data_IF_887695106666
#
_entry.id   IF_887695106666
#
_cell.length_a   1.000
_cell.length_b   1.000
_cell.length_c   1.000
_cell.angle_alpha   90.00
_cell.angle_beta   90.00
_cell.angle_gamma   90.00
#
_symmetry.space_group_name_H-M   'P 1'
#
loop_
_entity.id
_entity.type
_entity.pdbx_description
1 polymer ?
#
# COMPACT_ATOMS: atom_id res chain seq x y z
N UNK A 1 -3.98 20.30 -4.58
CA UNK A 1 -4.43 19.60 -5.60
C UNK A 1 -3.97 18.10 -5.31
N UNK A 2 -5.03 17.32 -5.24
CA UNK A 2 -5.32 15.71 -4.97
C UNK A 2 -4.42 15.19 -6.51
N UNK A 3 -3.42 14.34 -6.17
CA UNK A 3 -2.75 14.05 -7.29
C UNK A 3 -3.70 12.46 -7.90
N UNK A 4 -4.26 12.28 -8.57
CA UNK A 4 -5.45 11.21 -9.08
C UNK A 4 -4.56 10.51 -9.94
N UNK A 5 -3.04 10.58 -10.29
CA UNK A 5 -2.42 9.82 -11.15
C UNK A 5 -1.90 8.78 -10.06
N UNK A 6 -1.25 9.44 -8.45
CA UNK A 6 -0.73 8.65 -7.60
C UNK A 6 -1.82 7.45 -7.17
N UNK A 7 -3.10 8.35 -7.48
CA UNK A 7 -4.22 7.47 -6.46
C UNK A 7 -4.89 6.00 -7.50
N UNK A 8 -4.23 6.45 -8.78
CA UNK A 8 -5.05 5.23 -9.54
C UNK A 8 -3.84 4.23 -9.44
N UNK A 9 -2.55 4.70 -9.33
CA UNK A 9 -1.39 3.61 -8.96
C UNK A 9 -1.59 3.18 -7.96
N UNK A 10 -1.99 3.51 -7.11
CA UNK A 10 -2.20 2.62 -5.27
C UNK A 10 -3.35 1.65 -5.49
N UNK A 11 -4.57 2.40 -6.21
CA UNK A 11 -5.92 1.39 -6.82
C UNK A 11 -5.63 0.15 -7.49
N UNK A 12 -5.00 0.24 -8.59
CA UNK A 12 -4.28 -0.73 -9.17
C UNK A 12 -3.17 -1.55 -8.21
N UNK A 13 -2.54 -1.09 -7.73
CA UNK A 13 -1.40 -1.98 -6.37
C UNK A 13 -2.26 -2.80 -5.94
N UNK A 14 -3.92 -2.36 -5.35
CA UNK A 14 -4.27 -3.53 -4.40
C UNK A 14 -4.68 -4.33 -5.40
N UNK A 15 -5.57 -3.87 -6.77
CA UNK A 15 -5.93 -4.77 -7.22
C UNK A 15 -5.51 -5.98 -7.92
N UNK A 16 -3.91 -5.65 -8.17
CA UNK A 16 -2.85 -6.68 -8.39
C UNK A 16 -3.10 -7.50 -7.48
N UNK A 17 -2.62 -7.46 -6.14
CA UNK A 17 -2.26 -7.64 -5.12
C UNK A 17 -3.69 -9.09 -5.24
N UNK A 18 -4.64 -8.50 -5.26
CA UNK A 18 -5.89 -9.18 -4.85
C UNK A 18 -5.80 -10.04 -5.80
N UNK A 19 -5.68 -10.02 -7.04
CA UNK A 19 -5.30 -10.66 -8.48
C UNK A 19 -4.69 -11.74 -8.55
N UNK A 20 -3.21 -11.64 -8.11
CA UNK A 20 -2.34 -12.37 -8.01
C UNK A 20 -2.45 -13.36 -6.41
N UNK A 21 -2.83 -13.21 -5.81
CA UNK A 21 -3.32 -13.78 -4.36
C UNK A 21 -4.54 -15.04 -4.97
N UNK A 22 -5.31 -14.93 -5.88
CA UNK A 22 -6.47 -15.14 -6.35
C UNK A 22 -5.86 -15.88 -7.45
N UNK A 23 -4.38 -16.35 -8.38
CA UNK A 23 -4.09 -16.42 -9.52
C UNK A 23 -2.30 -15.97 -9.39
N UNK A 24 -2.46 -17.06 -8.52
CA UNK A 24 -0.39 -16.83 -8.33
C UNK A 24 0.24 -16.83 -8.94
N UNK A 25 0.28 -16.10 -10.30
CA UNK A 25 0.91 -15.74 -11.55
C UNK A 25 2.21 -14.83 -11.40
N UNK A 26 3.48 -16.01 -11.23
CA UNK A 26 4.66 -14.86 -10.78
C UNK A 26 4.91 -14.05 -11.99
N UNK A 27 4.45 -13.88 -13.27
CA UNK A 27 4.12 -12.74 -13.89
C UNK A 27 4.11 -11.45 -13.89
N UNK A 28 3.15 -11.61 -13.05
CA UNK A 28 2.48 -10.36 -12.36
C UNK A 28 3.25 -9.65 -11.36
N UNK A 29 4.58 -10.48 -10.96
CA UNK A 29 5.57 -9.64 -10.25
C UNK A 29 6.09 -8.51 -11.46
N UNK A 30 6.12 -8.86 -12.29
CA UNK A 30 7.14 -8.60 -13.35
C UNK A 30 6.37 -7.27 -14.14
N UNK A 31 5.17 -7.67 -14.37
CA UNK A 31 4.21 -6.62 -15.01
C UNK A 31 3.77 -4.98 -14.11
N UNK A 32 3.58 -5.40 -12.72
CA UNK A 32 3.57 -4.56 -12.11
C UNK A 32 3.58 -4.75 -10.50
N UNK A 33 5.12 -4.12 -10.07
CA UNK A 33 5.83 -4.69 -8.71
C UNK A 33 4.76 -3.39 -8.04
N UNK A 34 4.04 -4.20 -7.63
CA UNK A 34 2.71 -3.42 -7.01
C UNK A 34 3.28 -3.18 -5.16
N UNK A 35 4.02 -4.04 -4.38
CA UNK A 35 4.65 -3.50 -3.49
C UNK A 35 5.63 -2.43 -3.76
N UNK A 36 6.42 -2.29 -4.14
CA UNK A 36 7.34 -1.31 -4.44
C UNK A 36 7.02 0.01 -4.92
N UNK A 37 6.03 0.15 -5.95
CA UNK A 37 4.96 1.27 -6.01
C UNK A 37 4.48 1.67 -5.19
N UNK A 38 3.45 0.78 -4.44
CA UNK A 38 3.24 1.49 -2.67
C UNK A 38 3.83 1.97 -2.15
N UNK A 39 5.51 1.42 -1.84
CA UNK A 39 6.15 2.13 -0.85
C UNK A 39 7.16 3.57 -1.60
N UNK A 40 7.00 3.46 -2.64
CA UNK A 40 7.48 4.70 -3.66
C UNK A 40 6.48 5.87 -3.44
N UNK A 41 5.05 5.55 -3.46
CA UNK A 41 4.10 6.40 -3.73
C UNK A 41 4.01 6.81 -1.74
N UNK A 42 3.96 5.86 -1.12
CA UNK A 42 4.08 6.08 0.58
C UNK A 42 4.98 7.12 1.17
N UNK A 43 6.29 7.30 0.46
CA UNK A 43 7.74 7.91 0.43
C UNK A 43 7.33 9.28 0.03
N UNK A 44 6.39 9.38 -1.31
CA UNK A 44 6.34 10.61 -1.46
C UNK A 44 5.13 11.35 -0.89
N UNK A 45 3.92 11.05 -0.45
CA UNK A 45 3.10 11.29 0.32
C UNK A 45 4.01 11.98 2.17
N UNK A 46 4.32 11.33 2.84
CA UNK A 46 5.19 11.28 3.81
C UNK A 46 6.24 12.20 3.53
N UNK A 47 6.61 12.41 2.81
CA UNK A 47 7.58 13.98 2.61
C UNK A 47 6.96 14.75 1.89
N UNK A 48 5.33 15.35 1.35
CA UNK A 48 4.88 15.99 1.31
C UNK A 48 4.04 16.32 2.92
N UNK A 49 4.02 15.47 3.53
CA UNK A 49 3.58 16.09 4.93
C UNK A 49 4.22 16.32 5.99
N UNK A 50 5.54 16.28 5.88
CA UNK A 50 6.67 16.40 6.67
C UNK A 50 7.13 17.42 6.61
N UNK A 51 6.75 18.53 4.93
CA UNK A 51 7.20 19.55 4.47
C UNK A 51 5.93 20.25 5.02
N UNK A 52 4.64 20.19 5.14
CA UNK A 52 3.68 20.82 5.30
C UNK A 52 3.38 21.03 7.21
N UNK A 53 4.29 20.17 7.34
CA UNK A 53 4.10 20.03 9.05
C UNK A 53 4.95 21.49 9.89
N UNK A 54 5.25 22.08 9.24
CA UNK A 54 6.20 22.76 9.90
C UNK A 54 7.22 22.99 11.26
N UNK A 55 7.87 21.14 10.76
CA UNK A 55 8.55 21.32 12.28
C UNK A 55 7.85 20.36 13.01
N UNK A 56 6.49 19.75 13.06
CA UNK A 56 6.31 18.90 13.86
C UNK A 56 5.79 17.76 13.33
N UNK A 57 6.77 16.60 12.93
CA UNK A 57 7.13 15.30 12.75
C UNK A 57 6.07 14.96 13.33
N UNK A 58 5.79 14.89 15.05
CA UNK A 58 5.19 13.83 15.53
C UNK A 58 3.81 13.85 15.14
N UNK A 59 3.22 15.28 14.68
CA UNK A 59 2.25 14.98 15.02
C UNK A 59 1.84 14.49 13.13
N UNK A 60 2.57 14.24 12.14
CA UNK A 60 2.36 13.62 11.03
C UNK A 60 2.38 12.50 11.62
N UNK A 61 3.74 11.94 12.32
CA UNK A 61 3.77 10.44 12.38
C UNK A 61 2.29 10.11 13.15
N UNK A 62 1.56 10.64 14.11
CA UNK A 62 0.82 10.05 14.80
C UNK A 62 -0.20 10.09 14.03
N UNK A 63 -1.07 11.26 12.79
CA UNK A 63 -1.97 10.79 11.73
C UNK A 63 -1.25 9.99 11.03
N UNK A 64 -0.72 9.33 10.54
CA UNK A 64 -0.30 7.99 10.02
C UNK A 64 -0.62 6.91 10.77
N UNK A 65 0.02 6.33 11.93
CA UNK A 65 -0.41 5.69 13.29
C UNK A 65 -2.16 5.51 13.13
N UNK A 66 -2.96 6.52 13.31
CA UNK A 66 -3.89 7.04 13.27
C UNK A 66 -4.65 6.35 12.43
N UNK A 67 -4.71 6.64 11.29
CA UNK A 67 -4.34 5.70 10.02
C UNK A 67 -4.65 4.78 9.69
N UNK A 68 -3.78 4.17 10.44
CA UNK A 68 -3.61 2.45 9.90
C UNK A 68 -3.90 1.22 11.18
N UNK A 69 -3.49 2.27 12.56
CA UNK A 69 -3.93 0.93 13.58
C UNK A 69 -5.23 0.70 13.82
N UNK A 70 -6.01 1.85 13.53
CA UNK A 70 -7.50 0.97 14.39
C UNK A 70 -8.26 0.02 13.12
N UNK A 71 -7.64 0.10 12.09
CA UNK A 71 -8.00 -1.31 11.09
C UNK A 71 -7.29 -2.09 10.88
N UNK A 72 -6.19 -2.05 11.80
CA UNK A 72 -5.50 -3.40 12.27
C UNK A 72 -5.88 -3.69 13.20
N UNK A 73 -6.19 -3.24 14.25
CA UNK A 73 -6.82 -3.51 15.20
C UNK A 73 -8.27 -4.20 15.09
N UNK A 74 -9.02 -3.67 14.56
CA UNK A 74 -10.25 -4.36 13.97
C UNK A 74 -9.77 -5.54 13.38
N UNK A 75 -9.14 -5.78 12.80
CA UNK A 75 -8.30 -7.27 12.25
C UNK A 75 -7.85 -8.06 13.96
N UNK A 76 -7.33 -7.31 14.29
CA UNK A 76 -6.68 -8.48 15.67
C UNK A 76 -8.16 -8.67 16.64
N UNK A 77 -8.79 -7.80 16.85
CA UNK A 77 -10.17 -8.29 17.45
C UNK A 77 -11.00 -9.38 17.21
N UNK A 78 -10.42 -9.62 15.75
CA UNK A 78 -11.41 -10.97 15.08
C UNK A 78 -10.55 -12.25 14.60
N UNK A 79 -9.61 -12.12 14.30
CA UNK A 79 -8.13 -13.29 14.03
C UNK A 79 -8.15 -13.48 15.25
N UNK A 80 -7.61 -12.78 16.58
CA UNK A 80 -6.66 -13.29 17.44
C UNK A 80 -7.93 -14.51 18.15
N UNK A 81 -9.61 -14.11 18.42
CA UNK A 81 -10.41 -14.72 19.47
C UNK A 81 -10.44 -16.46 18.06
N UNK A 82 -9.99 -15.96 17.33
CA UNK A 82 -10.50 -16.70 15.85
C UNK A 82 -9.34 -17.91 16.06
N UNK A 83 -8.18 -17.65 16.24
CA UNK A 83 -6.66 -18.35 16.60
C UNK A 83 -7.03 -19.39 17.70
N UNK A 84 -7.51 -18.66 19.30
CA UNK A 84 -7.67 -19.06 19.98
C UNK A 84 -8.68 -20.05 20.18
N UNK A 85 -9.90 -20.03 19.76
CA UNK A 85 -11.17 -21.10 19.32
C UNK A 85 -10.39 -21.94 18.30
N UNK A 86 -9.76 -21.85 17.17
CA UNK A 86 -9.29 -23.18 16.44
C UNK A 86 -8.55 -23.81 17.20
N UNK A 87 -7.71 -23.61 18.44
CA UNK A 87 -6.60 -24.65 19.19
C UNK A 87 -5.42 -23.68 18.80
N UNK A 88 -5.28 -22.66 19.54
CA UNK A 88 -3.70 -22.32 19.61
C UNK A 88 -2.37 -22.70 20.13
N UNK A 89 -2.39 -24.06 19.57
CA UNK A 89 -1.44 -24.94 20.76
C UNK A 89 -0.14 -24.12 21.03
N UNK A 90 0.69 -24.02 20.29
CA UNK A 90 1.64 -23.01 20.69
C UNK A 90 1.48 -21.50 21.06
N UNK A 91 0.74 -21.49 21.99
CA UNK A 91 0.25 -19.62 22.43
C UNK A 91 1.59 -18.82 22.83
N UNK A 92 1.65 -18.16 22.08
CA UNK A 92 2.73 -17.34 22.35
C UNK A 92 3.13 -16.21 23.37
N UNK A 93 4.47 -15.97 23.88
CA UNK A 93 4.72 -15.39 25.08
C UNK A 93 3.73 -14.34 25.16
N UNK A 94 3.27 -13.75 25.98
CA UNK A 94 2.41 -12.39 26.65
C UNK A 94 3.06 -11.23 25.31
N UNK A 95 4.20 -11.19 25.94
CA UNK A 95 5.01 -9.87 25.08
C UNK A 95 5.03 -10.14 23.34
N UNK A 96 4.93 -11.36 23.01
CA UNK A 96 4.50 -11.40 21.74
C UNK A 96 3.38 -10.42 20.81
N UNK A 97 2.24 -11.27 22.00
CA UNK A 97 0.98 -10.41 21.96
C UNK A 97 0.89 -9.12 21.76
N UNK A 98 1.72 -8.21 22.66
CA UNK A 98 1.82 -7.30 22.17
C UNK A 98 2.01 -6.56 20.52
N UNK A 99 2.08 -7.36 19.68
CA UNK A 99 2.65 -7.07 18.49
C UNK A 99 1.46 -6.86 17.71
N UNK A 100 0.63 -7.25 18.19
CA UNK A 100 -0.69 -7.33 18.01
C UNK A 100 -1.42 -5.81 18.42
N UNK A 101 -0.71 -5.42 19.22
CA UNK A 101 -0.89 -3.80 19.68
C UNK A 101 -0.12 -3.12 18.74
N UNK A 102 0.96 -2.89 18.51
CA UNK A 102 1.93 -2.14 17.86
C UNK A 102 2.75 -3.02 17.13
N UNK A 103 2.82 -2.79 15.29
CA UNK A 103 2.83 -4.49 15.07
C UNK A 103 5.01 -4.04 14.76
N UNK A 104 5.10 -3.78 15.31
CA UNK A 104 7.48 -3.20 15.37
C UNK A 104 7.88 -5.23 14.16
N UNK A 105 7.09 -6.33 14.61
CA UNK A 105 6.99 -7.26 13.95
C UNK A 105 6.13 -7.93 13.48
N UNK A 106 6.16 -9.25 12.77
CA UNK A 106 5.02 -9.84 12.01
C UNK A 106 4.27 -10.27 13.30
N UNK A 107 3.63 -10.02 13.73
CA UNK A 107 2.46 -10.92 14.69
C UNK A 107 2.12 -11.97 14.81
N UNK A 108 2.27 -13.11 15.84
CA UNK A 108 2.32 -13.96 15.70
C UNK A 108 1.15 -14.79 15.11
N UNK A 109 1.01 -15.97 14.72
CA UNK A 109 -0.27 -16.59 13.94
C UNK A 109 -0.13 -17.92 14.07
N UNK A 110 -1.54 -18.42 13.70
CA UNK A 110 -1.31 -19.96 13.64
C UNK A 110 -1.17 -20.49 12.57
N UNK A 111 -1.22 -21.82 11.90
CA UNK A 111 -0.85 -22.33 10.62
C UNK A 111 -2.43 -22.13 9.56
N UNK A 112 -3.06 -21.97 10.81
CA UNK A 112 -4.83 -21.76 10.51
C UNK A 112 -5.04 -20.47 9.37
N UNK A 113 -4.30 -19.77 10.48
CA UNK A 113 -4.75 -18.26 10.52
C UNK A 113 -3.31 -17.12 8.98
N UNK A 114 -2.94 -17.93 8.85
CA UNK A 114 -1.82 -17.74 7.64
C UNK A 114 -2.00 -16.78 6.62
N UNK A 115 -3.35 -17.12 5.89
CA UNK A 115 -3.84 -16.46 4.61
C UNK A 115 -4.17 -14.98 5.30
N UNK A 116 -4.14 -14.54 6.63
CA UNK A 116 -4.71 -13.25 7.16
C UNK A 116 -3.28 -12.99 7.67
N UNK A 117 -2.29 -13.43 8.73
CA UNK A 117 -0.93 -13.00 9.05
C UNK A 117 -0.01 -12.83 7.82
N UNK A 118 -0.11 -13.56 6.59
CA UNK A 118 1.01 -13.76 5.35
C UNK A 118 0.85 -11.69 5.40
N UNK A 119 0.30 -11.04 5.10
CA UNK A 119 -0.09 -9.49 4.48
C UNK A 119 0.30 -8.75 5.28
N UNK A 120 0.58 -9.21 6.67
CA UNK A 120 0.85 -8.05 7.57
C UNK A 120 2.53 -7.88 7.88
N UNK A 121 3.53 -8.41 6.85
CA UNK A 121 4.95 -7.99 6.80
C UNK A 121 4.48 -6.45 6.21
N UNK A 122 3.62 -5.88 5.20
CA UNK A 122 3.67 -4.83 4.82
C UNK A 122 3.26 -3.74 5.73
N UNK A 123 2.15 -4.15 7.10
CA UNK A 123 2.04 -3.18 7.36
C UNK A 123 3.26 -2.67 8.47
N UNK A 124 4.05 -3.75 9.12
CA UNK A 124 4.77 -3.55 9.75
C UNK A 124 6.13 -2.72 9.11
N UNK A 125 6.53 -2.79 7.89
CA UNK A 125 7.13 -2.37 7.06
C UNK A 125 7.05 -0.86 6.57
N UNK A 126 5.87 -0.87 6.36
CA UNK A 126 5.48 0.52 6.25
C UNK A 126 4.96 1.68 7.39
N UNK A 127 5.28 0.78 8.54
CA UNK A 127 4.69 1.74 9.89
C UNK A 127 6.38 1.91 10.45
N UNK A 128 7.52 1.38 9.77
CA UNK A 128 9.01 1.40 10.11
C UNK A 128 9.10 2.54 9.07
N UNK A 129 8.98 2.41 7.92
CA UNK A 129 9.39 3.53 7.18
C UNK A 129 8.34 4.92 7.36
N UNK A 130 7.67 4.36 8.04
CA UNK A 130 7.50 6.42 8.32
C UNK A 130 7.71 6.59 9.57
N UNK A 131 8.14 5.72 10.66
CA UNK A 131 8.88 6.31 11.60
C UNK A 131 10.26 6.74 11.52
N UNK A 132 10.62 6.19 10.56
CA UNK A 132 11.95 6.68 9.88
C UNK A 132 12.01 7.74 9.05
N UNK A 133 10.99 8.04 9.10
CA UNK A 133 10.75 9.28 7.47
C UNK A 133 11.72 10.73 7.74
N UNK A 134 11.43 10.75 8.94
CA UNK A 134 12.02 12.19 9.54
C UNK A 134 13.43 12.31 9.17
N UNK A 135 14.45 11.18 9.51
CA UNK A 135 15.70 10.99 9.94
C UNK A 135 15.99 10.63 8.33
N UNK A 136 15.53 9.80 7.37
CA UNK A 136 15.47 9.04 6.48
C UNK A 136 15.61 10.51 5.40
N UNK A 137 14.21 11.26 5.22
CA UNK A 137 14.01 12.58 4.84
C UNK A 137 15.34 13.84 5.08
N UNK A 138 15.98 14.06 6.11
CA UNK A 138 16.80 14.37 6.34
C UNK A 138 18.30 14.17 5.71
N UNK A 139 18.44 12.55 6.24
CA UNK A 139 19.36 12.12 5.01
C UNK A 139 19.33 12.38 3.69
N UNK A 140 18.51 11.97 3.06
CA UNK A 140 17.78 11.89 1.52
C UNK A 140 18.68 13.51 1.19
N UNK A 141 18.27 14.74 2.10
CA UNK A 141 18.41 15.87 1.43
C UNK A 141 19.72 16.08 1.63
N UNK A 142 20.60 15.75 2.81
CA UNK A 142 21.84 15.96 3.01
C UNK A 142 22.68 15.15 1.80
N UNK A 143 22.57 14.01 1.54
CA UNK A 143 23.25 13.05 1.09
C UNK A 143 22.43 11.75 -0.25
N UNK A 144 21.79 12.30 -0.71
CA UNK A 144 20.93 11.78 -1.64
C UNK A 144 21.14 10.29 -2.19
N UNK A 145 22.02 10.53 -3.02
CA UNK A 145 22.42 8.97 -3.42
C UNK A 145 23.08 7.86 -2.52
N UNK A 146 24.14 8.59 -1.70
CA UNK A 146 24.07 7.28 -0.49
C UNK A 146 22.93 6.89 0.15
N UNK A 147 21.83 7.87 0.46
CA UNK A 147 20.80 7.25 1.10
C UNK A 147 19.91 6.49 0.16
N UNK A 148 19.90 6.74 -0.95
CA UNK A 148 19.33 5.98 -2.20
C UNK A 148 20.08 4.62 -1.89
N UNK A 149 21.46 4.38 -2.20
CA UNK A 149 22.11 3.77 -2.59
C UNK A 149 22.09 2.19 -1.28
N UNK A 150 21.90 2.91 0.07
CA UNK A 150 22.25 2.20 1.39
C UNK A 150 20.88 0.71 1.60
N UNK A 151 19.87 1.07 1.29
CA UNK A 151 19.00 -0.20 1.39
C UNK A 151 19.36 -0.77 0.27
N UNK A 152 19.55 -0.92 -1.11
CA UNK A 152 20.21 -1.90 -1.56
C UNK A 152 21.36 -2.42 -1.50
N UNK A 153 22.25 -1.52 -1.13
CA UNK A 153 23.58 -2.23 -0.51
C UNK A 153 23.31 -3.36 0.45
N UNK A 154 22.24 -2.85 1.49
CA UNK A 154 22.11 -3.62 2.62
C UNK A 154 21.22 -4.70 2.64
N UNK A 155 20.33 -5.01 1.38
CA UNK A 155 19.88 -6.12 0.67
C UNK A 155 20.66 -6.78 0.53
N UNK A 156 21.55 -7.02 -0.24
CA UNK A 156 22.47 -8.50 -0.25
C UNK A 156 23.44 -8.42 0.82
N UNK A 157 23.41 -7.90 2.13
CA UNK A 157 24.06 -8.27 3.18
C UNK A 157 23.12 -9.03 4.05
N UNK A 158 22.01 -8.49 4.29
CA UNK A 158 21.12 -8.79 5.73
C UNK A 158 20.74 -10.41 5.53
N UNK A 159 19.93 -11.12 3.80
CA UNK A 159 19.51 -12.33 3.80
C UNK A 159 17.93 -12.16 4.43
N UNK A 160 17.73 -13.32 5.08
CA UNK A 160 16.03 -13.34 5.63
C UNK A 160 15.94 -12.93 7.46
N UNK A 161 16.07 -11.83 7.08
CA UNK A 161 16.43 -10.90 8.57
C UNK A 161 14.58 -10.17 8.58
N UNK A 162 13.50 -11.20 8.37
CA UNK A 162 12.39 -10.57 8.06
C UNK A 162 12.12 -8.81 7.88
N UNK A 163 11.32 -8.06 9.25
CA UNK A 163 11.39 -6.57 8.83
C UNK A 163 13.03 -5.89 8.28
N UNK A 164 14.13 -5.98 8.35
CA UNK A 164 14.92 -5.54 8.38
C UNK A 164 15.39 -6.13 6.05
N UNK A 165 14.79 -7.05 5.91
CA UNK A 165 14.92 -7.50 4.52
C UNK A 165 13.96 -6.71 3.89
N UNK A 166 12.82 -6.29 4.34
CA UNK A 166 11.63 -5.93 3.87
C UNK A 166 12.08 -4.57 3.72
N UNK A 167 12.87 -3.90 4.92
CA UNK A 167 13.17 -2.37 4.40
C UNK A 167 14.49 -2.29 3.89
N UNK A 168 15.24 -3.36 3.65
CA UNK A 168 16.40 -3.35 2.94
C UNK A 168 15.61 -3.39 1.08
N UNK A 169 14.74 -4.32 1.26
CA UNK A 169 13.91 -4.26 -0.22
C UNK A 169 13.41 -3.08 -0.67
N UNK A 170 12.58 -2.50 0.10
CA UNK A 170 11.66 -1.68 -0.42
C UNK A 170 11.99 0.05 -0.07
N UNK A 171 13.17 0.18 0.68
CA UNK A 171 13.81 1.23 1.05
C UNK A 171 14.04 2.48 -0.08
N UNK A 172 14.69 1.53 -0.88
CA UNK A 172 15.35 2.66 -2.25
C UNK A 172 13.67 3.06 -2.54
N UNK A 173 12.84 2.20 -3.02
CA UNK A 173 11.60 2.42 -3.69
C UNK A 173 11.26 3.56 -3.07
N UNK A 174 10.85 3.95 -1.53
CA UNK A 174 10.84 4.81 -0.25
C UNK A 174 11.56 6.11 -0.91
N UNK A 175 12.28 6.08 -0.46
CA UNK A 175 13.59 6.98 -1.15
C UNK A 175 13.02 8.09 -2.58
N UNK A 176 13.19 7.09 -3.85
CA UNK A 176 12.61 7.49 -4.94
C UNK A 176 11.53 8.06 -4.41
N UNK A 177 10.87 7.86 -3.87
CA UNK A 177 9.31 8.47 -3.73
C UNK A 177 9.38 10.25 -2.99
N UNK A 178 11.01 10.47 -1.87
CA UNK A 178 11.29 11.43 -1.59
C UNK A 178 11.67 12.37 -2.89
N UNK A 179 12.58 11.54 -3.69
CA UNK A 179 13.36 12.54 -4.68
C UNK A 179 11.88 12.83 -5.77
N UNK A 180 10.78 11.96 -6.25
CA UNK A 180 9.73 12.72 -6.34
C UNK A 180 9.22 13.74 -6.26
N UNK A 181 9.24 13.91 -4.88
CA UNK A 181 8.46 14.85 -3.96
C UNK A 181 9.53 16.48 -4.41
N UNK A 182 10.56 16.01 -3.77
CA UNK A 182 11.53 17.07 -4.26
C UNK A 182 11.83 17.76 -5.39
N UNK A 183 11.38 16.97 -6.61
CA UNK A 183 11.39 17.02 -8.13
C UNK A 183 12.67 17.01 -8.70
N UNK A 184 13.25 16.18 -8.40
CA UNK A 184 14.81 15.55 -8.61
C UNK A 184 14.49 14.75 -9.68
N UNK A 185 13.38 13.87 -9.90
CA UNK A 185 13.42 13.04 -11.16
C UNK A 185 12.48 13.64 -12.21
N UNK A 186 11.86 14.72 -11.83
CA UNK A 186 11.79 15.65 -13.13
C UNK A 186 13.24 16.92 -13.67
N UNK A 187 13.78 17.19 -12.88
CA UNK A 187 14.92 17.78 -13.26
C UNK A 187 15.84 17.08 -13.49
N UNK A 188 15.97 15.57 -13.73
CA UNK A 188 16.92 14.73 -14.51
C UNK A 188 16.28 14.25 -15.53
N UNK A 189 17.74 14.21 -16.82
CA UNK A 189 17.58 14.37 -18.07
C UNK A 189 16.26 12.97 -18.62
N UNK A 190 15.42 12.98 -18.94
CA UNK A 190 14.74 11.79 -19.59
C UNK A 190 15.71 10.56 -20.04
N UNK A 191 16.46 10.57 -20.72
CA UNK A 191 17.59 9.39 -21.47
C UNK A 191 17.96 8.75 -20.24
N UNK A 192 18.65 9.33 -19.37
CA UNK A 192 19.37 9.15 -18.36
C UNK A 192 18.91 8.59 -17.33
N UNK A 193 17.22 8.92 -16.73
CA UNK A 193 16.37 8.07 -15.65
C UNK A 193 15.75 6.99 -16.94
N UNK A 194 15.69 7.38 -17.77
CA UNK A 194 15.22 5.50 -18.48
C UNK A 194 16.17 4.84 -18.25
N UNK A 195 18.02 5.18 -18.90
CA UNK A 195 18.75 4.25 -18.39
C UNK A 195 18.91 3.91 -17.30
N UNK A 196 18.97 4.30 -16.62
CA UNK A 196 19.09 3.97 -14.80
C UNK A 196 17.82 2.75 -14.54
N UNK A 197 17.23 3.24 -14.94
CA UNK A 197 15.87 2.31 -14.91
C UNK A 197 15.76 0.87 -15.42
N UNK A 198 16.13 1.12 -16.78
CA UNK A 198 16.26 0.13 -17.73
C UNK A 198 17.57 -0.91 -16.99
N UNK A 199 18.56 -0.30 -16.57
CA UNK A 199 19.41 -1.37 -15.71
C UNK A 199 19.00 -1.70 -14.17
N UNK A 200 18.81 -1.10 -13.61
CA UNK A 200 18.01 -1.45 -12.55
C UNK A 200 16.87 -2.67 -12.92
N UNK A 201 15.82 -2.68 -13.56
CA UNK A 201 15.36 -3.97 -14.13
C UNK A 201 16.22 -5.27 -15.09
N UNK A 202 16.88 -4.16 -15.49
CA UNK A 202 17.89 -5.64 -16.34
C UNK A 202 19.00 -6.34 -15.17
N UNK A 203 19.32 -5.72 -14.05
CA UNK A 203 19.77 -6.33 -12.99
C UNK A 203 19.08 -7.14 -12.26
N UNK A 204 17.80 -7.12 -11.73
CA UNK A 204 16.93 -7.59 -11.30
C UNK A 204 16.74 -8.76 -11.90
N UNK A 205 16.11 -8.37 -13.36
CA UNK A 205 15.62 -9.57 -13.91
C UNK A 205 16.91 -10.65 -14.27
N UNK A 206 17.85 -10.83 -14.13
CA UNK A 206 19.49 -10.89 -14.29
C UNK A 206 19.68 -11.57 -12.93
N UNK A 207 19.67 -11.18 -12.40
CA UNK A 207 19.41 -11.74 -10.90
C UNK A 207 19.02 -13.76 -10.39
N UNK A 208 17.23 -12.84 -10.61
CA UNK A 208 16.85 -14.33 -10.71
C UNK A 208 16.80 -14.98 -11.61
N UNK A 209 17.21 -14.68 -12.93
CA UNK A 209 17.93 -15.97 -14.10
C UNK A 209 18.62 -16.37 -13.28
N UNK A 210 19.99 -15.89 -12.60
CA UNK A 210 21.74 -16.63 -12.13
C UNK A 210 21.07 -17.52 -10.80
N UNK A 211 20.75 -16.55 -10.01
CA UNK A 211 20.33 -17.15 -8.70
C UNK A 211 18.80 -17.71 -7.90
N UNK A 212 18.54 -17.78 -8.69
CA UNK A 212 16.69 -18.31 -8.24
C UNK A 212 16.44 -19.60 -9.82
N UNK A 213 17.03 -20.51 -9.75
CA UNK A 213 16.94 -21.99 -10.33
C UNK A 213 15.65 -22.59 -10.39
N UNK A 214 15.46 -22.85 -9.29
CA UNK A 214 13.69 -23.12 -8.46
C UNK A 214 12.74 -22.87 -8.70
N UNK A 215 12.88 -21.07 -9.60
CA UNK A 215 11.70 -20.28 -8.72
C UNK A 215 11.94 -19.14 -9.92
N UNK A 216 10.66 -18.43 -10.36
CA UNK A 216 10.58 -17.10 -10.77
C UNK A 216 10.00 -16.12 -10.47
N UNK A 217 9.47 -16.18 -9.16
CA UNK A 217 9.01 -15.68 -8.71
C UNK A 217 9.84 -14.59 -7.74
N UNK A 218 9.26 -12.87 -8.51
CA UNK A 218 10.18 -11.75 -8.03
C UNK A 218 10.01 -11.95 -6.39
N UNK A 219 9.37 -12.11 -5.32
CA UNK A 219 8.74 -11.70 -4.62
C UNK A 219 9.63 -12.84 -3.55
N UNK A 220 10.37 -13.74 -3.60
CA UNK A 220 11.08 -14.65 -3.16
C UNK A 220 12.56 -14.42 -3.39
N UNK A 221 13.41 -13.37 -4.14
CA UNK A 221 14.36 -13.08 -3.90
C UNK A 221 14.39 -11.46 -3.93
N UNK A 222 14.86 -10.98 -3.05
CA UNK A 222 14.65 -9.86 -2.26
C UNK A 222 15.39 -8.52 -3.01
N UNK A 223 17.16 -8.87 -3.00
CA UNK A 223 17.85 -8.26 -4.15
C UNK A 223 17.18 -8.27 -5.44
N UNK A 224 16.56 -8.98 -6.50
CA UNK A 224 16.17 -8.64 -7.50
C UNK A 224 14.71 -7.90 -7.38
N UNK A 225 13.79 -8.18 -6.79
CA UNK A 225 12.61 -7.27 -5.93
C UNK A 225 13.31 -5.89 -5.52
N UNK A 226 13.89 -5.83 -5.03
CA UNK A 226 14.75 -4.58 -4.53
C UNK A 226 15.43 -3.40 -5.68
N UNK A 227 16.05 -4.20 -6.69
CA UNK A 227 16.35 -3.35 -8.00
C UNK A 227 15.10 -3.45 -8.73
N UNK A 228 14.29 -4.36 -9.33
CA UNK A 228 13.41 -4.36 -10.24
C UNK A 228 12.23 -3.29 -9.88
N UNK A 229 11.64 -3.41 -8.68
CA UNK A 229 10.81 -2.37 -8.32
C UNK A 229 11.19 -1.16 -8.42
N UNK A 230 13.27 -0.62 -7.97
CA UNK A 230 13.16 0.45 -8.03
C UNK A 230 13.89 0.97 -9.66
N UNK A 231 13.37 0.52 -10.21
CA UNK A 231 13.47 0.88 -12.03
C UNK A 231 12.15 0.99 -12.30
N UNK A 232 11.03 0.15 -12.19
CA UNK A 232 9.40 0.70 -12.45
C UNK A 232 9.42 1.94 -11.59
N UNK A 233 9.21 2.09 -10.44
CA UNK A 233 9.05 3.02 -10.03
C UNK A 233 9.58 4.75 -9.82
N UNK A 234 11.18 4.32 -10.70
CA UNK A 234 11.67 6.28 -11.23
C UNK A 234 10.72 6.58 -12.21
N UNK A 235 10.42 5.11 -13.06
CA UNK A 235 9.67 5.63 -14.38
C UNK A 235 8.41 5.98 -14.39
N UNK A 236 7.42 5.02 -13.48
CA UNK A 236 6.18 5.36 -13.29
C UNK A 236 5.89 7.13 -12.29
N UNK A 237 7.06 7.05 -11.13
CA UNK A 237 7.03 8.66 -10.52
C UNK A 237 7.25 9.71 -11.17
N UNK A 238 7.77 9.60 -12.33
CA UNK A 238 8.72 10.56 -13.28
C UNK A 238 7.56 11.27 -14.38
N UNK A 239 6.39 10.17 -15.34
CA UNK A 239 6.01 10.36 -15.71
C UNK A 239 4.56 11.36 -15.37
N UNK A 240 3.93 10.99 -14.00
CA UNK A 240 3.08 12.15 -13.49
C UNK A 240 2.05 12.28 -14.91
N UNK A 241 1.49 11.74 -15.55
CA UNK A 241 0.23 12.01 -16.67
C UNK A 241 -1.16 13.07 -15.72
N UNK A 242 -1.68 13.78 -16.63
CA UNK A 242 -2.84 14.24 -16.20
C UNK A 242 -3.99 13.66 -16.62
N UNK A 243 -4.78 13.04 -16.12
CA UNK A 243 -5.73 12.04 -16.50
C UNK A 243 -7.20 12.82 -15.85
N UNK A 244 -7.45 12.31 -16.97
CA UNK A 244 -9.21 13.36 -17.05
C UNK A 244 -10.29 12.28 -16.82
N UNK A 245 -10.54 10.75 -16.20
CA UNK A 245 -11.32 10.30 -16.77
C UNK A 245 -12.32 10.19 -15.24
N UNK A 246 -13.34 10.76 -15.58
CA UNK A 246 -14.24 11.00 -14.22
C UNK A 246 -14.65 9.84 -13.19
N UNK A 247 -15.40 8.71 -14.44
CA UNK A 247 -15.82 7.29 -14.04
C UNK A 247 -14.67 6.91 -13.39
N UNK A 248 -13.89 6.66 -13.59
CA UNK A 248 -12.50 6.40 -13.11
C UNK A 248 -12.26 6.79 -11.82
N UNK A 249 -12.15 7.73 -11.53
CA UNK A 249 -11.98 8.83 -10.60
C UNK A 249 -12.64 8.05 -9.30
N UNK A 250 -14.64 7.65 -9.64
CA UNK A 250 -15.43 7.06 -8.61
C UNK A 250 -14.44 5.72 -7.81
N UNK A 251 -14.25 4.84 -9.03
CA UNK A 251 -14.06 3.67 -8.50
C UNK A 251 -12.43 3.57 -7.62
N UNK A 252 -11.63 4.65 -8.45
CA UNK A 252 -10.05 4.63 -7.89
C UNK A 252 -10.87 5.25 -6.61
N UNK A 253 -11.16 5.98 -6.12
CA UNK A 253 -11.57 7.12 -4.85
C UNK A 253 -12.33 5.73 -4.01
N UNK A 254 -13.37 5.10 -4.39
CA UNK A 254 -13.95 4.14 -3.56
C UNK A 254 -12.53 2.95 -2.90
N UNK A 255 -12.21 2.31 -3.96
CA UNK A 255 -11.01 1.66 -3.20
C UNK A 255 -9.97 2.25 -2.46
N UNK A 256 -9.56 3.26 -2.77
CA UNK A 256 -8.41 3.88 -2.12
C UNK A 256 -9.15 4.48 -0.37
N UNK A 257 -10.02 4.45 -0.41
CA UNK A 257 -10.93 5.42 0.68
C UNK A 257 -11.03 3.87 1.66
N UNK A 258 -10.68 2.28 1.21
CA UNK A 258 -10.85 1.25 1.71
C UNK A 258 -9.69 0.52 1.99
N UNK A 259 -8.64 1.00 1.33
CA UNK A 259 -7.36 0.27 1.48
C UNK A 259 -6.64 -0.09 1.93
N UNK A 260 -7.10 0.17 3.18
CA UNK A 260 -6.37 -0.91 4.84
C UNK A 260 -7.13 -2.23 4.90
N UNK A 261 -8.51 -1.74 4.99
CA UNK A 261 -9.82 -2.89 4.90
C UNK A 261 -9.54 -3.65 3.87
N UNK A 262 -9.96 -2.80 2.74
CA UNK A 262 -9.21 -4.06 2.05
C UNK A 262 -7.98 -5.26 1.60
N UNK A 263 -6.75 -4.40 1.81
CA UNK A 263 -5.59 -4.94 1.89
C UNK A 263 -5.43 -5.91 3.33
N UNK A 264 -6.02 -5.99 4.58
CA UNK A 264 -6.02 -6.38 5.61
C UNK A 264 -6.77 -8.07 5.66
N UNK A 265 -8.19 -7.89 4.64
CA UNK A 265 -9.30 -8.79 4.58
C UNK A 265 -9.45 -9.06 2.95
N UNK A 266 -8.09 -9.07 2.09
CA UNK A 266 -8.64 -10.35 1.25
C UNK A 266 -8.12 -11.60 0.90
N UNK A 267 -7.33 -11.56 1.48
CA UNK A 267 -6.30 -13.24 1.76
C UNK A 267 -7.44 -13.89 2.12
N UNK A 268 -7.82 -13.27 3.57
CA UNK A 268 -8.67 -14.36 4.16
C UNK A 268 -9.75 -14.60 3.48
N UNK A 269 -10.47 -13.07 2.50
CA UNK A 269 -11.77 -13.84 1.39
C UNK A 269 -11.61 -14.64 0.33
N UNK A 270 -10.36 -14.25 0.24
CA UNK A 270 -9.60 -15.54 -0.95
C UNK A 270 -9.13 -16.92 -0.61
N UNK A 271 -8.95 -17.08 0.75
CA UNK A 271 -9.07 -18.02 1.47
C UNK A 271 -10.66 -18.89 1.49
N UNK A 272 -11.35 -18.08 1.83
CA UNK A 272 -13.00 -18.69 2.23
C UNK A 272 -13.57 -18.76 0.97
N UNK A 273 -13.26 -18.28 -0.32
CA UNK A 273 -13.88 -18.56 -1.64
C UNK A 273 -13.79 -19.37 -2.34
N UNK A 274 -12.65 -20.33 -1.52
CA UNK A 274 -12.76 -21.85 -2.57
C UNK A 274 -13.82 -22.95 -1.39
N UNK A 275 -13.80 -22.66 -0.16
CA UNK A 275 -14.90 -23.51 0.34
C UNK A 275 -16.16 -22.95 -0.18
N UNK A 276 -16.69 -21.08 -0.11
CA UNK A 276 -17.56 -21.05 -0.58
C UNK A 276 -17.85 -21.36 -1.68
N UNK A 277 -17.26 -21.49 -2.73
CA UNK A 277 -17.45 -21.24 -4.17
C UNK A 277 -17.11 -22.71 -4.48
N UNK A 278 -17.40 -23.44 -4.06
CA UNK A 278 -17.35 -24.95 -4.59
C UNK A 278 -18.63 -25.53 -3.90
N UNK A 279 -19.28 -24.53 -2.72
CA UNK A 279 -20.36 -25.10 -2.72
C UNK A 279 -21.09 -24.29 -3.23
N UNK A 280 -21.39 -23.62 -4.03
CA UNK A 280 -22.54 -22.61 -4.79
C UNK A 280 -22.08 -22.79 -6.33
N UNK A 281 -20.79 -23.85 -6.30
CA UNK A 281 -21.09 -24.45 -8.38
C UNK A 281 -20.05 -23.05 -8.75
N UNK A 282 -19.19 -22.22 -8.47
CA UNK A 282 -18.50 -21.22 -8.55
C UNK A 282 -17.40 -21.67 -9.69
N UNK A 283 -17.12 -22.83 -9.83
CA UNK A 283 -16.42 -23.57 -10.82
C UNK A 283 -16.67 -23.96 -12.17
N UNK A 284 -18.11 -23.65 -12.28
CA UNK A 284 -18.88 -23.70 -13.64
C UNK A 284 -18.28 -22.28 -14.54
N UNK A 285 -18.22 -21.28 -13.84
CA UNK A 285 -17.20 -20.18 -14.15
C UNK A 285 -15.73 -20.07 -14.36
N UNK A 286 -15.21 -21.20 -13.66
CA UNK A 286 -13.78 -21.47 -13.69
C UNK A 286 -13.02 -20.21 -12.77
N UNK A 287 -11.83 -19.97 -13.01
CA UNK A 287 -11.08 -19.19 -11.86
C UNK A 287 -12.40 -17.20 -12.62
N UNK A 288 -12.89 -17.13 -12.84
CA UNK A 288 -13.56 -16.03 -12.84
C UNK A 288 -14.67 -16.07 -11.42
N UNK A 289 -15.45 -17.44 -11.93
CA UNK A 289 -16.16 -17.21 -10.38
C UNK A 289 -15.48 -17.44 -9.15
N UNK A 290 -14.57 -17.80 -8.94
CA UNK A 290 -13.79 -17.65 -7.58
C UNK A 290 -13.31 -16.25 -7.43
N UNK A 291 -12.95 -15.59 -8.19
CA UNK A 291 -13.02 -13.98 -8.29
C UNK A 291 -13.70 -13.20 -7.85
N UNK A 292 -15.11 -13.58 -8.34
CA UNK A 292 -16.10 -13.07 -8.13
C UNK A 292 -16.78 -13.38 -6.96
N UNK A 293 -16.40 -14.85 -6.54
CA UNK A 293 -16.84 -14.93 -5.04
C UNK A 293 -16.00 -14.97 -4.09
N UNK A 294 -14.76 -14.03 -4.36
CA UNK A 294 -13.71 -13.59 -3.50
C UNK A 294 -14.14 -12.20 -3.34
N UNK A 295 -14.22 -11.21 -4.04
CA UNK A 295 -14.65 -9.81 -4.00
C UNK A 295 -16.05 -10.05 -3.53
N UNK A 296 -16.54 -11.00 -3.85
CA UNK A 296 -17.77 -10.96 -2.90
C UNK A 296 -18.01 -10.89 -1.32
N UNK A 297 -17.08 -11.88 -1.21
CA UNK A 297 -17.21 -12.01 0.05
C UNK A 297 -16.42 -10.76 0.94
N UNK A 298 -15.20 -10.34 0.13
CA UNK A 298 -14.28 -8.82 0.51
C UNK A 298 -15.52 -7.72 0.84
N UNK A 299 -16.03 -7.96 0.13
CA UNK A 299 -17.49 -7.18 0.41
C UNK A 299 -17.88 -6.55 1.98
N UNK A 300 -17.90 -7.73 2.66
CA UNK A 300 -18.56 -8.06 3.47
C UNK A 300 -17.73 -6.83 4.84
N UNK A 301 -16.56 -7.16 5.05
CA UNK A 301 -15.72 -6.30 5.70
C UNK A 301 -15.46 -5.00 5.23
N UNK A 302 -15.57 -4.87 4.25
CA UNK A 302 -15.26 -3.25 3.48
C UNK A 302 -16.96 -2.25 4.09
N UNK A 303 -17.75 -3.02 4.12
CA UNK A 303 -19.14 -2.52 4.61
C UNK A 303 -19.12 -2.44 6.02
N UNK A 304 -18.82 -3.79 6.84
CA UNK A 304 -18.81 -3.48 8.26
C UNK A 304 -17.65 -3.24 9.04
N UNK A 305 -16.83 -2.66 8.32
CA UNK A 305 -14.95 -2.46 9.16
C UNK A 305 -14.93 -1.25 8.58
N UNK A 306 -15.19 -0.42 7.02
CA UNK A 306 -14.51 0.51 6.15
C UNK A 306 -14.97 2.37 7.04
N UNK A 307 -16.06 1.48 7.68
CA UNK A 307 -16.53 2.85 8.59
C UNK A 307 -14.86 3.53 9.33
N UNK A 308 -14.31 2.20 9.75
CA UNK A 308 -13.12 2.57 10.36
C UNK A 308 -12.11 3.70 10.25
N UNK A 309 -11.61 3.57 8.74
CA UNK A 309 -10.91 3.99 8.25
C UNK A 309 -11.46 5.56 7.84
N UNK A 310 -12.65 5.76 7.99
CA UNK A 310 -13.27 7.62 8.02
C UNK A 310 -13.00 7.77 9.09
N UNK A 311 -13.25 7.14 10.42
CA UNK A 311 -13.26 7.55 11.74
C UNK A 311 -11.69 8.03 12.05
N UNK A 312 -10.96 7.17 11.82
CA UNK A 312 -9.55 7.22 11.71
C UNK A 312 -8.80 8.31 10.85
N UNK A 313 -9.56 9.01 9.82
CA UNK A 313 -9.20 10.15 8.96
C UNK A 313 -9.92 11.76 9.15
N UNK A 314 -10.44 11.51 10.41
CA UNK A 314 -11.12 12.62 11.09
C UNK A 314 -12.25 12.81 10.06
N UNK A 315 -13.09 11.99 9.19
CA UNK A 315 -13.99 11.91 8.44
C UNK A 315 -15.25 11.42 8.95
N UNK A 316 -16.86 11.75 8.61
CA UNK A 316 -17.81 11.59 9.05
C UNK A 316 -17.91 9.68 8.92
N UNK A 317 -18.13 9.04 9.57
CA UNK A 317 -18.34 7.54 9.44
C UNK A 317 -19.84 7.32 8.23
N UNK A 318 -19.07 6.45 7.13
CA UNK A 318 -19.77 6.42 5.65
C UNK A 318 -19.77 4.57 5.89
N UNK A 319 -20.91 4.21 6.16
CA UNK A 319 -21.35 2.44 5.34
C UNK A 319 -21.25 2.53 3.95
N UNK A 320 -21.65 3.73 3.31
CA UNK A 320 -21.86 3.60 1.90
C UNK A 320 -20.27 3.79 0.87
N UNK A 321 -19.95 2.79 -0.02
CA UNK A 321 -18.44 2.74 -0.53
C UNK A 321 -18.18 3.79 -1.59
N UNK A 322 -19.64 5.00 -1.29
CA UNK A 322 -18.94 6.08 -2.33
C UNK A 322 -19.10 7.31 -1.82
N UNK A 323 -18.32 8.21 -2.16
CA UNK A 323 -18.25 9.34 -1.99
C UNK A 323 -19.32 10.20 -3.32
N UNK A 324 -20.41 9.91 -2.11
CA UNK A 324 -21.34 11.49 -2.46
C UNK A 324 -20.99 12.57 -2.85
N UNK A 325 -20.78 13.48 -3.68
CA UNK A 325 -20.25 14.51 -3.66
C UNK A 325 -21.28 15.74 -3.40
N UNK A 326 -21.23 15.75 -1.68
CA UNK A 326 -22.51 16.67 -1.37
C UNK A 326 -21.78 17.95 -1.26
N UNK A 327 -23.12 18.51 -2.15
CA UNK A 327 -23.19 19.79 -2.25
C UNK A 327 -22.34 20.71 -1.46
N UNK A 328 -21.37 21.35 -2.63
CA UNK A 328 -20.87 22.97 -2.49
C UNK A 328 -21.97 23.37 -1.85
N UNK A 329 -22.22 24.36 -0.75
CA UNK A 329 -23.36 24.84 -0.48
C UNK A 329 -23.22 26.50 -1.22
N UNK A 330 -24.78 25.76 -2.22
CA UNK A 330 -25.11 26.80 -2.95
C UNK A 330 -26.33 27.58 -2.52
N UNK A 331 -26.03 28.59 -1.79
CA UNK A 331 -27.14 29.03 -1.02
C UNK A 331 -27.17 30.57 0.00
N UNK A 332 -26.20 31.41 -0.41
CA UNK A 332 -26.06 32.46 0.08
C UNK A 332 -25.67 33.56 -0.85
N UNK A 333 -26.56 34.23 -2.16
CA UNK A 333 -26.61 35.00 -3.28
C UNK A 333 -27.88 35.26 -3.63
N UNK A 334 -28.96 35.66 -2.57
CA UNK A 334 -30.22 36.29 -3.34
C UNK A 334 -30.67 37.61 -2.50
N UNK A 335 -30.08 38.84 -1.86
CA UNK A 335 -31.05 40.12 -2.16
C UNK A 335 -30.50 41.13 -2.44
N UNK A 336 -29.69 41.56 -3.25
CA UNK A 336 -29.34 42.88 -3.97
C UNK A 336 -29.47 43.27 -5.12
N UNK A 337 -30.50 43.62 -5.93
CA UNK A 337 -31.08 44.26 -6.61
C UNK A 337 -32.63 44.50 -6.81
N UNK A 338 -32.64 46.37 -6.99
CA UNK A 338 -33.96 46.89 -6.89
C UNK A 338 -34.09 47.85 -6.00
N UNK A 339 -33.53 49.28 -5.78
CA UNK A 339 -33.80 49.92 -7.65
C UNK A 339 -34.03 51.26 -6.89
N UNK A 340 -33.41 52.31 -8.29
CA UNK A 340 -33.49 53.22 -8.37
C UNK A 340 -32.46 54.65 -8.27
N UNK A 341 -32.61 54.97 -9.74
CA UNK A 341 -31.82 55.99 -9.85
C UNK A 341 -32.34 57.26 -9.91
N UNK A 342 -31.72 58.23 -9.47
CA UNK A 342 -31.51 59.78 -9.80
C UNK A 342 -32.88 60.72 -9.72
N UNK A 343 -33.09 62.02 -9.51
CA UNK A 343 -31.35 62.67 -9.66
C UNK A 343 -31.38 63.39 -8.58
#
# INVERSE_FOLDING_TARGET
MRDHYLDTLRAAAIVRVIVYHTFPAAWLGYAFPAMGVMFGIGGSLIALSLDRSNGAPDHVLAARLRRLLPAFWALAAVLVPAMLWHGWADRPHWAKLLLWLVPLASPPGTAWALPATEVLWYIVTYLWLVVLSPILLWAYRRWPLRTLLAPLCLVFAVGDAGVVSDLATFGACWIAGFAHRDGALRRMAAPLLAALAAACVAAGVGWVLVFAPGGWDLNDVPPAQALYSLGFVLVLLRLSPRMRWPALGRVVSAVNSRAVTIYLWHNLAIAACFTVGDAIGAWRLGQAGYLAVALALLLGPVLLLGWIEDVSARRPARLALWHGSGRAATGDLRSVSGGDRAP
#
